data_IF_776930884985
#
_entry.id   IF_776930884985
#
_cell.length_a   1.000
_cell.length_b   1.000
_cell.length_c   1.000
_cell.angle_alpha   90.00
_cell.angle_beta   90.00
_cell.angle_gamma   90.00
#
_symmetry.space_group_name_H-M   'P 1'
#
loop_
_entity.id
_entity.type
_entity.pdbx_description
1 polymer ?
#
# COMPACT_ATOMS: atom_id res chain seq x y z
N UNK A 1 -10.81 5.16 -12.80
CA UNK A 1 -10.09 5.67 -11.76
C UNK A 1 -9.42 4.53 -10.84
N UNK A 2 -7.76 4.84 -10.70
CA UNK A 2 -7.07 3.72 -9.96
C UNK A 2 -7.28 4.50 -8.67
N UNK A 3 -7.24 3.51 -7.69
CA UNK A 3 -7.09 3.86 -6.58
C UNK A 3 -5.70 4.58 -5.40
N UNK A 4 -4.45 4.75 -6.33
CA UNK A 4 -2.98 5.30 -6.42
C UNK A 4 -3.28 6.61 -6.32
N UNK A 5 -2.79 7.51 -5.32
CA UNK A 5 -2.44 9.15 -4.84
C UNK A 5 -1.39 9.76 -5.97
N UNK A 6 -1.23 10.96 -5.93
CA UNK A 6 0.05 11.88 -6.41
C UNK A 6 1.30 11.25 -5.75
N UNK A 7 1.70 10.65 -4.83
CA UNK A 7 2.53 10.13 -4.43
C UNK A 7 3.02 8.81 -4.51
N UNK A 8 1.96 7.81 -5.26
CA UNK A 8 2.29 6.72 -5.28
C UNK A 8 1.96 6.02 -4.63
N UNK A 9 1.04 6.32 -3.06
CA UNK A 9 0.47 5.41 -2.38
C UNK A 9 -1.13 5.04 -2.50
N UNK A 10 -1.26 3.49 -2.09
CA UNK A 10 -2.36 3.40 -2.64
C UNK A 10 -3.33 2.48 -1.38
N UNK A 11 -4.45 2.71 -1.62
CA UNK A 11 -5.27 1.86 -0.31
C UNK A 11 -6.68 1.18 -1.04
N UNK A 12 -6.48 0.01 -0.54
CA UNK A 12 -7.72 -1.18 -0.55
C UNK A 12 -8.42 -1.70 0.18
N UNK A 13 -9.51 -1.71 0.32
CA UNK A 13 -10.15 -2.68 1.13
C UNK A 13 -10.23 -4.36 1.34
N UNK A 14 -10.38 -4.64 1.81
CA UNK A 14 -10.90 -6.25 2.32
C UNK A 14 -11.99 -6.31 2.81
N UNK A 15 -13.60 -7.27 2.50
CA UNK A 15 -14.43 -6.94 3.10
C UNK A 15 -15.03 -8.14 4.31
N UNK A 16 -14.03 -9.39 3.86
CA UNK A 16 -13.98 -10.61 4.93
C UNK A 16 -12.37 -11.06 4.72
N UNK A 17 -12.05 -11.36 6.47
CA UNK A 17 -11.04 -11.79 6.52
C UNK A 17 -10.70 -13.27 6.25
N UNK A 18 -12.40 -14.38 5.79
CA UNK A 18 -11.92 -14.98 5.61
C UNK A 18 -11.35 -15.81 4.13
N UNK A 19 -11.69 -14.86 3.61
CA UNK A 19 -10.46 -14.61 2.37
C UNK A 19 -8.79 -14.94 2.06
N UNK A 20 -8.68 -14.75 3.34
CA UNK A 20 -6.95 -15.04 3.72
C UNK A 20 -7.27 -16.71 3.84
N UNK A 21 -6.61 -16.87 3.02
CA UNK A 21 -5.71 -18.56 3.21
C UNK A 21 -5.20 -18.80 4.58
N UNK A 22 -5.71 -19.76 5.33
CA UNK A 22 -5.62 -20.49 6.48
C UNK A 22 -6.70 -19.83 7.42
N UNK A 23 -7.22 -18.53 7.29
CA UNK A 23 -8.11 -18.33 8.39
C UNK A 23 -9.49 -18.92 8.22
N UNK A 24 -10.10 -19.72 9.15
CA UNK A 24 -11.21 -20.13 9.08
C UNK A 24 -12.34 -18.81 9.83
N UNK A 25 -13.72 -18.98 9.43
CA UNK A 25 -14.43 -18.84 9.87
C UNK A 25 -14.74 -18.59 11.57
N UNK A 26 -14.53 -17.81 12.14
CA UNK A 26 -14.99 -18.43 14.13
C UNK A 26 -16.19 -17.58 14.63
N UNK A 27 -17.46 -18.16 14.65
CA UNK A 27 -18.52 -17.74 15.05
C UNK A 27 -18.80 -16.64 15.91
N UNK A 28 -17.76 -16.60 16.82
CA UNK A 28 -17.45 -16.16 18.28
C UNK A 28 -17.06 -14.66 17.64
N UNK A 29 -16.48 -14.53 17.05
CA UNK A 29 -15.57 -13.32 16.06
C UNK A 29 -16.71 -12.78 15.43
N UNK A 30 -17.72 -13.78 13.98
CA UNK A 30 -18.04 -13.00 13.71
C UNK A 30 -16.78 -13.03 12.09
N UNK A 31 -18.06 -11.70 11.23
CA UNK A 31 -17.02 -10.95 10.01
C UNK A 31 -16.33 -9.59 9.78
N UNK A 32 -15.71 -9.77 10.20
CA UNK A 32 -14.50 -8.65 9.68
C UNK A 32 -13.90 -8.15 8.51
N UNK A 33 -14.44 -7.08 7.79
CA UNK A 33 -13.44 -6.73 6.66
C UNK A 33 -12.21 -5.46 7.59
N UNK A 34 -11.82 -4.98 6.40
CA UNK A 34 -10.21 -4.14 7.29
C UNK A 34 -9.96 -3.35 5.47
N UNK A 35 -9.46 -2.27 6.10
CA UNK A 35 -9.03 -1.36 5.13
C UNK A 35 -7.42 -1.30 5.16
N UNK A 36 -6.91 -1.70 3.78
CA UNK A 36 -5.58 -1.80 3.88
C UNK A 36 -4.70 -0.37 3.04
N UNK A 37 -3.37 0.24 3.61
CA UNK A 37 -2.91 1.27 3.44
C UNK A 37 -1.56 1.51 3.11
N UNK A 38 -1.15 1.50 2.12
CA UNK A 38 0.05 1.14 1.14
C UNK A 38 1.19 2.28 1.32
N UNK A 39 1.75 2.53 1.97
CA UNK A 39 3.01 3.69 1.48
C UNK A 39 4.29 3.62 1.03
N UNK A 40 4.72 3.80 -0.74
CA UNK A 40 5.29 3.32 -1.34
C UNK A 40 6.39 4.36 -1.32
N UNK A 41 7.73 4.02 -1.29
CA UNK A 41 8.88 5.17 -0.92
C UNK A 41 9.95 4.06 -1.62
N UNK A 42 11.39 4.86 -1.92
CA UNK A 42 12.48 4.22 -2.61
C UNK A 42 13.39 4.71 -0.84
N UNK A 43 14.45 3.86 -1.06
CA UNK A 43 15.26 4.18 -0.25
C UNK A 43 15.65 5.62 -0.21
N UNK A 44 16.04 5.79 1.55
CA UNK A 44 15.82 6.69 2.27
C UNK A 44 14.65 7.54 3.01
N UNK A 45 13.54 6.80 2.95
CA UNK A 45 12.83 6.69 3.81
C UNK A 45 12.91 7.50 5.15
N UNK A 46 13.43 6.73 5.90
CA UNK A 46 13.97 6.87 7.49
C UNK A 46 14.50 8.60 7.89
N UNK A 47 14.85 9.05 6.66
CA UNK A 47 15.66 10.48 6.64
C UNK A 47 14.08 11.58 7.14
N UNK A 48 12.73 11.47 6.70
CA UNK A 48 11.81 12.34 7.50
C UNK A 48 11.61 11.35 9.04
N UNK A 49 11.42 10.52 9.33
CA UNK A 49 11.21 9.91 10.89
C UNK A 49 12.44 9.70 11.77
N UNK A 50 13.59 10.42 11.55
CA UNK A 50 14.99 10.12 12.15
C UNK A 50 15.09 11.23 13.46
N UNK A 51 15.40 10.81 14.48
CA UNK A 51 15.57 11.61 15.65
C UNK A 51 16.17 12.84 15.38
N UNK A 52 17.63 12.78 14.80
CA UNK A 52 18.68 13.64 15.17
C UNK A 52 18.47 14.31 13.44
N UNK A 53 18.89 15.17 13.26
CA UNK A 53 18.65 15.73 12.00
C UNK A 53 17.56 15.73 10.72
N UNK A 54 15.72 15.52 11.05
CA UNK A 54 15.07 15.50 10.29
C UNK A 54 15.39 15.74 9.06
N UNK A 55 14.83 15.79 7.90
CA UNK A 55 14.82 16.45 6.80
C UNK A 55 13.65 15.82 5.70
N UNK A 56 12.78 16.75 5.43
CA UNK A 56 11.66 16.35 4.26
C UNK A 56 12.40 15.76 3.41
N UNK A 57 11.18 14.60 3.21
CA UNK A 57 11.49 13.70 1.79
C UNK A 57 12.06 14.52 0.58
N UNK A 58 13.11 14.95 -0.71
CA UNK A 58 13.29 14.93 -1.75
C UNK A 58 12.33 14.16 -2.72
N UNK A 59 11.55 14.88 -3.32
CA UNK A 59 10.99 14.47 -4.43
C UNK A 59 11.49 13.24 -5.20
N UNK A 60 12.35 12.92 -5.49
CA UNK A 60 13.44 11.82 -6.05
C UNK A 60 13.47 10.66 -5.37
N UNK A 61 13.15 10.54 -3.62
CA UNK A 61 12.61 9.53 -3.21
C UNK A 61 11.11 9.12 -2.92
N UNK A 62 10.17 10.32 -3.25
CA UNK A 62 8.85 9.96 -3.34
C UNK A 62 8.88 8.95 -4.88
N UNK A 63 7.66 8.26 -4.89
CA UNK A 63 6.95 7.42 -5.69
C UNK A 63 6.08 8.13 -6.57
N UNK A 64 6.01 7.86 -7.94
CA UNK A 64 4.94 8.18 -8.90
C UNK A 64 3.52 7.48 -9.11
N UNK A 65 2.89 7.90 -9.47
CA UNK A 65 1.57 7.03 -9.71
C UNK A 65 2.13 5.76 -10.86
N UNK A 66 2.56 6.32 -11.85
CA UNK A 66 2.70 5.43 -13.16
C UNK A 66 3.79 4.83 -12.93
N UNK A 67 5.17 4.72 -11.47
CA UNK A 67 6.42 4.01 -11.10
C UNK A 67 5.48 2.79 -10.40
N UNK A 68 5.09 2.93 -9.46
CA UNK A 68 3.40 2.14 -8.50
C UNK A 68 3.02 1.63 -9.43
N UNK A 69 2.06 1.85 -10.83
CA UNK A 69 1.63 0.89 -11.53
C UNK A 69 2.22 0.07 -12.13
N UNK A 70 3.54 0.15 -12.25
CA UNK A 70 4.47 -0.73 -13.05
C UNK A 70 5.28 -1.93 -11.95
N UNK A 71 5.68 -1.30 -11.00
CA UNK A 71 6.06 -2.37 -10.02
C UNK A 71 4.96 -3.31 -9.32
N UNK A 72 3.62 -3.02 -9.66
CA UNK A 72 2.59 -3.60 -8.97
C UNK A 72 2.35 -5.02 -10.61
N UNK A 73 2.21 -4.21 -10.91
CA UNK A 73 2.20 -5.29 -12.45
C UNK A 73 3.21 -6.43 -12.27
N UNK A 74 4.76 -5.95 -12.66
CA UNK A 74 5.69 -6.77 -12.51
C UNK A 74 6.04 -7.57 -11.51
N UNK A 75 5.73 -6.78 -10.30
CA UNK A 75 5.85 -7.64 -9.07
C UNK A 75 4.78 -8.43 -8.11
N UNK A 76 3.85 -8.18 -8.20
CA UNK A 76 2.39 -8.83 -8.02
C UNK A 76 1.19 -9.12 -8.88
N UNK A 77 1.55 -9.16 -10.36
CA UNK A 77 0.74 -9.46 -11.58
C UNK A 77 -0.49 -8.79 -11.24
N UNK A 78 -0.69 -7.34 -10.97
CA UNK A 78 -1.59 -7.12 -10.94
C UNK A 78 -2.19 -6.61 -12.03
N UNK A 79 -3.58 -6.76 -12.21
CA UNK A 79 -4.06 -6.17 -13.52
C UNK A 79 -5.08 -4.50 -12.97
N UNK A 80 -4.71 -3.56 -13.49
CA UNK A 80 -5.93 -2.32 -13.40
C UNK A 80 -6.84 -2.59 -14.49
N UNK A 81 -7.74 -2.45 -13.87
CA UNK A 81 -9.05 -2.23 -14.25
C UNK A 81 -9.34 -0.57 -15.02
N UNK A 82 -9.09 -0.40 -16.08
CA UNK A 82 -9.58 1.15 -16.97
C UNK A 82 -10.64 2.13 -16.32
#
# INVERSE_FOLDING_TARGET
PDSIDRSGNFSFGIADYTDFTGMRYDPQIGIHGMDISVEMGRAGWRLRDRRIAPKPLPGRVRATRDETREFLKERFQVAFLE
#
